data_IF_927436975134
#
_entry.id   IF_927436975134
#
_cell.length_a   1.000
_cell.length_b   1.000
_cell.length_c   1.000
_cell.angle_alpha   90.00
_cell.angle_beta   90.00
_cell.angle_gamma   90.00
#
_symmetry.space_group_name_H-M   'P 1'
#
loop_
_entity.id
_entity.type
_entity.pdbx_description
1 polymer ?
#
# COMPACT_ATOMS: atom_id res chain seq x y z
N UNK A 1 1.23 0.43 22.69
CA UNK A 1 1.36 0.55 20.95
C UNK A 1 -0.32 0.50 20.51
N UNK A 2 -0.49 1.83 20.48
CA UNK A 2 -1.95 2.55 19.71
C UNK A 2 -2.34 2.07 18.33
N UNK A 3 -3.27 0.83 18.30
CA UNK A 3 -3.37 0.12 17.17
C UNK A 3 -4.57 1.59 15.89
N UNK A 4 -3.76 1.72 14.69
CA UNK A 4 -4.17 2.96 14.06
C UNK A 4 -5.72 2.00 13.92
N UNK A 5 -6.81 2.88 13.72
CA UNK A 5 -8.47 2.24 13.37
C UNK A 5 -8.09 2.54 12.03
N UNK A 6 -9.01 1.08 11.95
CA UNK A 6 -9.46 0.89 10.72
C UNK A 6 -9.59 1.85 9.57
N UNK A 7 -9.01 2.74 8.78
CA UNK A 7 -9.73 3.83 8.23
C UNK A 7 -10.44 3.59 7.16
N UNK A 8 -11.96 4.13 7.35
CA UNK A 8 -13.12 4.21 6.23
C UNK A 8 -12.54 5.17 5.45
N UNK A 9 -12.75 4.99 4.33
CA UNK A 9 -12.24 5.74 2.99
C UNK A 9 -12.83 6.80 3.08
N UNK A 10 -12.19 8.29 3.46
CA UNK A 10 -13.33 9.03 3.86
C UNK A 10 -13.65 10.14 2.06
N UNK A 11 -14.30 10.19 1.80
CA UNK A 11 -14.76 10.38 0.31
C UNK A 11 -14.97 12.34 1.01
N UNK A 12 -14.87 13.17 0.23
CA UNK A 12 -15.48 14.71 -0.26
C UNK A 12 -16.68 14.92 0.06
N UNK A 13 -17.61 13.89 -0.50
CA UNK A 13 -19.23 13.53 -0.12
C UNK A 13 -20.14 13.60 1.44
N UNK A 14 -18.75 12.51 2.09
CA UNK A 14 -19.10 11.97 3.27
C UNK A 14 -18.74 13.12 4.31
N UNK A 15 -17.70 13.84 3.99
CA UNK A 15 -17.64 15.16 5.15
C UNK A 15 -18.69 16.06 4.44
N UNK A 16 -18.97 16.80 3.35
CA UNK A 16 -20.23 17.61 3.15
C UNK A 16 -21.30 17.12 3.82
N UNK A 17 -21.59 15.53 3.56
CA UNK A 17 -22.81 15.57 4.88
C UNK A 17 -23.04 15.15 5.63
N UNK A 18 -21.54 15.26 6.70
CA UNK A 18 -21.95 15.56 7.85
C UNK A 18 -21.89 16.88 8.07
N UNK A 19 -21.09 17.96 7.48
CA UNK A 19 -21.23 19.58 7.39
C UNK A 19 -22.64 19.74 7.51
N UNK A 20 -22.98 19.02 6.44
CA UNK A 20 -24.47 19.23 6.89
C UNK A 20 -25.43 19.35 7.84
N UNK A 21 -25.09 17.69 8.28
CA UNK A 21 -25.72 17.58 9.50
C UNK A 21 -25.37 18.36 10.74
N UNK A 22 -24.54 18.85 10.72
CA UNK A 22 -24.06 20.40 11.82
C UNK A 22 -23.74 21.41 11.62
N UNK A 23 -24.87 21.69 10.55
CA UNK A 23 -25.48 23.06 9.89
C UNK A 23 -24.05 24.39 10.08
N UNK A 24 -23.06 23.71 9.70
CA UNK A 24 -21.89 24.25 9.34
C UNK A 24 -22.22 25.07 7.87
N UNK A 25 -21.29 26.10 7.43
CA UNK A 25 -21.16 26.77 5.90
C UNK A 25 -20.39 25.80 5.27
N UNK A 26 -20.92 25.20 4.07
CA UNK A 26 -19.94 24.24 3.70
C UNK A 26 -19.46 24.53 2.84
N UNK A 27 -17.78 24.41 2.62
CA UNK A 27 -16.53 24.90 2.06
C UNK A 27 -17.21 24.58 0.29
N UNK A 28 -16.59 24.51 -0.81
CA UNK A 28 -16.97 24.05 -2.33
C UNK A 28 -15.99 23.11 -2.14
N UNK A 29 -16.69 21.84 -2.60
CA UNK A 29 -16.52 20.27 -2.89
C UNK A 29 -15.15 20.13 -3.14
N UNK A 30 -14.48 21.45 -4.32
CA UNK A 30 -13.12 21.47 -4.81
C UNK A 30 -12.22 21.26 -3.48
N UNK A 31 -12.46 22.33 -2.81
CA UNK A 31 -11.71 22.53 -1.38
C UNK A 31 -11.71 21.36 -0.53
N UNK A 32 -12.35 20.99 -0.33
CA UNK A 32 -12.75 19.63 0.59
C UNK A 32 -11.47 18.50 -0.41
N UNK A 33 -11.73 18.33 -1.69
CA UNK A 33 -10.71 17.44 -2.32
C UNK A 33 -9.04 17.92 -2.18
N UNK A 34 -8.99 18.87 -2.80
CA UNK A 34 -7.59 19.45 -2.62
C UNK A 34 -6.94 19.55 -1.26
N UNK A 35 -7.93 19.77 0.16
CA UNK A 35 -7.10 19.59 1.02
C UNK A 35 -7.00 17.90 1.34
N UNK A 36 -8.31 17.56 1.23
CA UNK A 36 -7.90 15.39 1.07
C UNK A 36 -6.32 15.12 0.20
N UNK A 37 -6.68 15.54 -0.76
CA UNK A 37 -5.09 15.44 -1.73
C UNK A 37 -3.86 15.82 -0.86
N UNK A 38 -4.19 16.82 -0.59
CA UNK A 38 -3.06 17.58 0.29
C UNK A 38 -2.34 16.51 1.59
N UNK A 39 -3.45 16.24 2.84
CA UNK A 39 -3.16 15.68 3.87
C UNK A 39 -2.63 13.56 3.29
N UNK A 40 -3.88 13.49 2.68
CA UNK A 40 -2.75 11.92 1.73
C UNK A 40 -1.76 11.92 1.54
N UNK A 41 -1.52 12.80 0.60
CA UNK A 41 0.10 13.40 0.45
C UNK A 41 1.27 13.55 1.70
N UNK A 42 0.87 14.16 2.97
CA UNK A 42 1.16 14.37 3.97
C UNK A 42 1.27 12.86 4.58
N UNK A 43 0.18 12.02 5.11
CA UNK A 43 0.08 10.84 5.85
C UNK A 43 0.68 9.99 4.79
N UNK A 44 0.82 9.46 3.70
CA UNK A 44 0.81 7.97 3.22
C UNK A 44 1.73 8.43 1.77
N UNK A 45 2.74 9.74 1.54
CA UNK A 45 3.50 9.82 0.69
C UNK A 45 2.85 10.31 -0.75
N UNK A 46 3.39 10.33 -2.01
CA UNK A 46 2.98 10.64 -3.11
C UNK A 46 2.08 9.81 -3.25
N UNK A 47 1.15 10.24 -4.43
CA UNK A 47 0.06 9.47 -4.82
C UNK A 47 1.00 8.44 -6.24
N UNK A 48 1.70 8.44 -6.85
CA UNK A 48 2.70 7.77 -7.51
C UNK A 48 3.38 7.22 -6.51
N UNK A 49 4.02 6.17 -7.32
CA UNK A 49 5.00 5.03 -6.74
C UNK A 49 6.08 5.01 -7.98
N UNK A 50 7.07 5.73 -7.42
CA UNK A 50 7.92 4.74 -8.91
C UNK A 50 8.69 3.85 -8.64
N UNK A 51 9.26 3.40 -9.77
CA UNK A 51 10.47 2.08 -9.60
C UNK A 51 11.22 1.98 -8.46
N UNK A 52 11.90 3.36 -8.87
CA UNK A 52 13.08 3.64 -7.95
C UNK A 52 12.80 3.61 -6.66
N UNK A 53 11.53 4.04 -5.80
CA UNK A 53 11.38 4.00 -4.48
C UNK A 53 10.65 2.57 -4.19
N UNK A 54 10.18 1.71 -5.03
CA UNK A 54 9.57 0.36 -4.62
C UNK A 54 11.10 -0.21 -4.93
N UNK A 55 12.29 -0.05 -5.75
CA UNK A 55 13.44 -0.64 -5.14
C UNK A 55 13.85 -0.16 -3.76
N UNK A 56 14.06 0.46 -3.99
CA UNK A 56 14.58 0.85 -2.46
C UNK A 56 13.99 -0.04 -1.26
N UNK A 57 12.49 0.09 -0.79
CA UNK A 57 11.64 -0.44 -0.56
C UNK A 57 12.06 -1.90 -0.20
N UNK A 58 12.17 -2.43 -1.42
CA UNK A 58 12.55 -3.90 -1.37
C UNK A 58 13.63 -3.98 -0.49
N UNK A 59 14.66 -3.58 -1.08
CA UNK A 59 16.49 -3.37 -0.54
C UNK A 59 15.99 -3.43 1.35
N UNK A 60 15.55 -2.18 1.90
CA UNK A 60 15.12 -2.00 2.84
C UNK A 60 14.22 -3.08 4.00
N UNK A 61 13.52 -3.77 2.96
CA UNK A 61 12.42 -5.08 3.56
C UNK A 61 13.00 -6.22 2.80
N UNK A 62 14.90 -6.43 2.17
CA UNK A 62 15.05 -7.79 2.08
C UNK A 62 15.29 -8.58 3.57
N UNK A 63 15.74 -7.73 4.28
CA UNK A 63 16.25 -8.45 5.86
C UNK A 63 15.19 -9.05 6.56
N UNK A 64 15.57 -10.08 6.61
CA UNK A 64 14.66 -11.11 7.14
C UNK A 64 14.42 -10.77 8.76
N UNK A 65 13.01 -10.63 9.39
CA UNK A 65 13.12 -10.31 10.48
C UNK A 65 12.88 -11.43 11.95
N UNK A 66 13.01 -10.88 12.87
CA UNK A 66 13.23 -11.70 14.06
C UNK A 66 11.90 -12.20 14.27
N UNK A 67 10.59 -11.40 14.36
CA UNK A 67 9.22 -11.37 14.28
C UNK A 67 8.94 -12.87 13.34
N UNK A 68 8.09 -14.06 13.27
CA UNK A 68 7.87 -14.86 12.49
C UNK A 68 6.72 -14.80 11.51
N UNK A 69 6.14 -13.77 11.72
CA UNK A 69 4.89 -13.27 11.55
C UNK A 69 4.77 -11.73 10.68
N UNK A 70 6.40 -11.35 11.04
CA UNK A 70 6.81 -10.23 10.03
C UNK A 70 7.28 -10.58 8.64
N UNK A 71 6.45 -9.98 7.82
CA UNK A 71 6.67 -10.13 6.41
C UNK A 71 7.68 -9.47 5.99
N UNK A 72 8.60 -10.27 4.87
CA UNK A 72 9.90 -9.39 4.11
C UNK A 72 9.96 -10.04 3.01
N UNK A 73 10.78 -9.26 2.18
CA UNK A 73 10.95 -9.67 0.26
C UNK A 73 11.63 -10.62 0.27
N UNK A 74 11.32 -11.51 0.01
CA UNK A 74 12.39 -13.05 -0.34
C UNK A 74 12.69 -12.97 -1.98
N UNK A 75 11.83 -11.80 -3.20
CA UNK A 75 12.93 -11.80 -3.93
C UNK A 75 12.14 -10.61 -4.67
N UNK A 76 12.86 -9.57 -5.51
CA UNK A 76 12.46 -8.91 -6.22
C UNK A 76 12.98 -8.89 -8.09
N UNK A 77 12.52 -8.78 -8.70
CA UNK A 77 12.94 -8.51 -10.35
C UNK A 77 12.17 -6.71 -10.77
N UNK A 78 12.91 -6.41 -11.32
CA UNK A 78 12.60 -5.12 -11.62
C UNK A 78 13.41 -4.26 -13.17
N UNK A 79 12.46 -4.25 -14.11
CA UNK A 79 12.74 -3.79 -15.71
C UNK A 79 12.61 -2.33 -15.78
N UNK A 80 13.77 -1.96 -15.88
CA UNK A 80 13.28 -0.17 -16.01
C UNK A 80 13.31 0.14 -17.59
N UNK A 81 12.49 -0.44 -18.06
CA UNK A 81 12.82 -0.11 -19.89
C UNK A 81 11.56 1.03 -20.05
N UNK A 82 12.10 1.79 -20.98
CA UNK A 82 11.29 2.79 -21.62
C UNK A 82 9.73 2.67 -22.19
N UNK A 83 9.47 1.53 -22.49
CA UNK A 83 8.80 1.26 -23.36
C UNK A 83 7.83 0.11 -22.70
N UNK A 84 7.95 -0.61 -21.54
CA UNK A 84 7.52 -1.46 -21.04
C UNK A 84 7.64 -1.70 -19.67
N UNK A 85 7.96 -1.08 -18.31
CA UNK A 85 8.71 -1.20 -17.38
C UNK A 85 7.74 -2.16 -16.35
N UNK A 86 8.58 -3.46 -15.74
CA UNK A 86 7.69 -4.15 -15.09
C UNK A 86 7.92 -4.56 -13.81
N UNK A 87 7.83 -4.49 -12.48
CA UNK A 87 8.39 -5.06 -11.54
C UNK A 87 7.61 -6.20 -10.72
N UNK A 88 8.39 -7.19 -10.20
CA UNK A 88 7.63 -8.21 -9.74
C UNK A 88 8.30 -8.46 -8.13
N UNK A 89 7.70 -8.95 -7.31
CA UNK A 89 7.98 -8.94 -5.86
C UNK A 89 7.57 -10.10 -5.41
N UNK A 90 8.43 -10.88 -4.76
CA UNK A 90 7.60 -12.25 -3.86
C UNK A 90 7.99 -11.71 -2.31
N UNK A 91 6.43 -11.76 -1.72
CA UNK A 91 7.00 -11.12 0.02
C UNK A 91 6.08 -12.28 0.68
N UNK A 92 6.89 -12.30 1.65
CA UNK A 92 6.50 -13.89 2.71
C UNK A 92 6.42 -14.02 4.07
N UNK A 93 6.49 -15.06 4.73
CA UNK A 93 6.82 -14.82 6.29
C UNK A 93 7.44 -15.59 7.14
N UNK A 94 8.50 -15.89 7.72
CA UNK A 94 9.32 -17.16 8.06
C UNK A 94 8.07 -18.58 8.70
N UNK A 95 6.78 -18.11 9.22
CA UNK A 95 6.20 -19.44 9.36
C UNK A 95 5.56 -19.87 7.58
N UNK A 96 5.09 -19.08 7.08
CA UNK A 96 4.86 -19.56 5.51
C UNK A 96 6.05 -20.52 4.82
N UNK A 97 7.38 -19.64 4.90
CA UNK A 97 8.41 -20.17 3.92
C UNK A 97 8.56 -21.91 5.00
N UNK A 98 8.19 -22.04 6.16
CA UNK A 98 8.15 -23.50 6.65
C UNK A 98 7.28 -24.59 5.92
N UNK A 99 5.77 -24.09 5.98
CA UNK A 99 5.56 -24.75 4.84
C UNK A 99 5.61 -25.27 4.00
N UNK A 100 6.81 -24.71 2.97
CA UNK A 100 7.52 -25.00 1.78
C UNK A 100 8.07 -25.93 2.07
N UNK A 101 8.80 -26.31 2.85
CA UNK A 101 9.46 -27.44 3.43
C UNK A 101 8.41 -28.84 3.60
N UNK A 102 7.14 -28.82 3.63
CA UNK A 102 6.83 -30.02 3.64
C UNK A 102 5.42 -29.94 2.49
N UNK A 103 5.73 -29.46 1.42
CA UNK A 103 5.09 -29.26 0.31
C UNK A 103 5.54 -29.32 -0.47
N UNK A 104 5.48 -30.32 -1.99
CA UNK A 104 5.99 -30.25 -3.20
C UNK A 104 6.05 -29.01 -4.11
N UNK A 105 4.87 -28.34 -3.73
CA UNK A 105 4.69 -27.38 -4.96
C UNK A 105 3.51 -26.63 -4.25
N UNK A 106 4.37 -24.99 -4.73
CA UNK A 106 3.84 -23.93 -4.33
C UNK A 106 2.09 -23.37 -5.01
N UNK A 107 1.25 -23.22 -4.59
CA UNK A 107 -0.01 -23.02 -5.19
C UNK A 107 -0.03 -21.10 -5.00
N UNK A 108 0.78 -20.10 -6.57
CA UNK A 108 0.26 -19.22 -6.21
C UNK A 108 -1.14 -18.77 -6.81
N UNK A 109 -1.99 -18.67 -6.48
CA UNK A 109 -3.49 -18.23 -6.43
C UNK A 109 -3.49 -16.59 -6.00
N UNK A 110 -4.10 -16.00 -6.54
CA UNK A 110 -4.35 -14.45 -7.08
C UNK A 110 -3.46 -13.81 -7.97
N UNK A 111 -3.55 -13.37 -8.74
CA UNK A 111 -3.04 -12.29 -9.04
C UNK A 111 -3.79 -10.67 -8.81
N UNK A 112 -3.25 -9.96 -8.55
CA UNK A 112 -3.98 -8.82 -8.06
C UNK A 112 -3.56 -7.63 -9.23
N UNK A 113 -4.26 -7.18 -10.09
CA UNK A 113 -4.29 -6.47 -10.61
C UNK A 113 -4.41 -5.20 -9.65
N UNK A 114 -2.92 -4.70 -9.29
CA UNK A 114 -2.93 -3.25 -8.74
C UNK A 114 -3.32 -2.24 -9.33
N UNK A 115 -4.57 -1.66 -9.74
CA UNK A 115 -5.46 -0.66 -10.14
C UNK A 115 -5.05 0.37 -9.26
N UNK A 116 -3.54 1.47 -9.48
CA UNK A 116 -3.12 2.45 -8.58
C UNK A 116 -3.69 3.31 -9.39
#
# INVERSE_FOLDING_TARGET
MVSLPKHRYITPKAILSELDKLKIIQPKASHIASFLATLRKKLYGPAQISLNYIKIWCIEKYIIPNDPDEYFVANYYIKDDDDDPLFRLFVTVRNLMKNCLNSNHICADATYKLIW
#
